data_IF_253829348330
#
_entry.id   IF_253829348330
#
_cell.length_a   1.000
_cell.length_b   1.000
_cell.length_c   1.000
_cell.angle_alpha   90.00
_cell.angle_beta   90.00
_cell.angle_gamma   90.00
#
_symmetry.space_group_name_H-M   'P 1'
#
loop_
_entity.id
_entity.type
_entity.pdbx_description
1 polymer ?
#
# COMPACT_ATOMS: atom_id res chain seq x y z
N UNK A 1 -3.25 24.11 -28.75
CA UNK A 1 -3.58 23.06 -28.10
C UNK A 1 -3.00 21.01 -28.60
N UNK A 2 -2.92 21.12 -30.76
CA UNK A 2 -2.14 19.98 -30.65
C UNK A 2 -0.70 19.32 -30.67
N UNK A 3 -0.27 20.58 -29.96
CA UNK A 3 1.45 20.39 -29.48
C UNK A 3 1.19 19.82 -27.92
N UNK A 4 0.68 20.49 -27.28
CA UNK A 4 0.65 20.45 -26.06
C UNK A 4 -0.16 19.01 -25.30
N UNK A 5 -1.05 18.35 -26.31
CA UNK A 5 -1.54 17.13 -26.38
C UNK A 5 -0.40 16.21 -26.84
N UNK A 6 0.45 16.06 -27.83
CA UNK A 6 1.29 15.71 -28.40
C UNK A 6 2.80 15.22 -27.18
N UNK A 7 2.89 16.11 -26.58
CA UNK A 7 3.80 15.94 -25.89
C UNK A 7 3.25 15.40 -24.16
N UNK A 8 1.82 15.81 -23.89
CA UNK A 8 1.56 14.95 -22.75
C UNK A 8 1.19 13.33 -23.08
N UNK A 9 1.40 13.08 -24.57
CA UNK A 9 0.82 11.30 -24.65
C UNK A 9 2.19 10.88 -24.82
N UNK A 10 3.22 11.87 -24.88
CA UNK A 10 4.99 11.19 -25.00
C UNK A 10 5.46 11.01 -23.17
N UNK A 11 5.09 11.77 -22.62
CA UNK A 11 5.47 11.74 -21.24
C UNK A 11 4.81 10.48 -20.56
N UNK A 12 3.06 10.46 -20.86
CA UNK A 12 2.29 9.33 -20.85
C UNK A 12 3.23 7.97 -21.35
N UNK A 13 4.09 8.36 -22.35
CA UNK A 13 4.50 6.41 -22.45
C UNK A 13 5.60 6.46 -21.89
N UNK A 14 6.11 8.09 -21.62
CA UNK A 14 7.86 7.35 -20.45
C UNK A 14 6.96 6.95 -18.94
N UNK A 15 6.04 7.91 -18.46
CA UNK A 15 5.42 7.51 -17.70
C UNK A 15 4.86 6.22 -17.21
N UNK A 16 4.41 5.24 -17.99
CA UNK A 16 4.04 4.22 -18.46
C UNK A 16 5.13 3.12 -18.67
N UNK A 17 6.04 3.44 -18.80
CA UNK A 17 7.72 2.54 -18.67
C UNK A 17 8.06 2.41 -17.40
N UNK A 18 7.93 4.11 -16.75
CA UNK A 18 8.47 4.06 -15.31
C UNK A 18 8.01 2.98 -14.63
N UNK A 19 6.46 2.98 -14.36
CA UNK A 19 5.80 2.50 -13.66
C UNK A 19 5.84 0.69 -13.63
N UNK A 20 6.04 0.25 -15.62
CA UNK A 20 6.70 -1.20 -15.86
C UNK A 20 7.72 -1.62 -14.89
N UNK A 21 8.66 -0.36 -15.05
CA UNK A 21 9.83 -0.81 -14.63
C UNK A 21 10.02 -1.50 -13.02
N UNK A 22 8.93 -0.41 -11.97
CA UNK A 22 8.61 -0.64 -11.00
C UNK A 22 8.22 -1.49 -10.39
N UNK A 23 6.87 -1.90 -11.37
CA UNK A 23 6.73 -3.33 -11.14
C UNK A 23 7.17 -4.48 -11.59
N UNK A 24 7.82 -4.41 -12.49
CA UNK A 24 8.75 -5.35 -12.20
C UNK A 24 10.21 -5.67 -11.41
N UNK A 25 10.75 -4.92 -11.08
CA UNK A 25 11.43 -4.44 -9.55
C UNK A 25 11.19 -4.93 -8.34
N UNK A 26 9.88 -4.41 -8.34
CA UNK A 26 9.36 -5.25 -6.99
C UNK A 26 9.27 -6.68 -7.21
N UNK A 27 8.28 -7.32 -8.14
CA UNK A 27 8.46 -8.73 -8.33
C UNK A 27 9.94 -9.63 -8.68
N UNK A 28 11.02 -8.97 -9.38
CA UNK A 28 12.23 -9.28 -9.31
C UNK A 28 12.24 -9.24 -7.54
N UNK A 29 12.32 -8.17 -6.67
CA UNK A 29 12.84 -8.47 -5.19
C UNK A 29 12.54 -9.52 -4.28
N UNK A 30 10.74 -9.77 -4.53
CA UNK A 30 10.17 -10.59 -4.07
C UNK A 30 10.70 -12.30 -4.70
N UNK A 31 10.94 -12.44 -5.83
CA UNK A 31 11.49 -13.46 -6.42
C UNK A 31 12.75 -13.83 -5.75
N UNK A 32 13.80 -12.59 -5.74
CA UNK A 32 14.80 -13.03 -4.76
C UNK A 32 14.64 -13.60 -3.56
N UNK A 33 13.79 -12.45 -3.06
CA UNK A 33 13.62 -13.07 -1.44
C UNK A 33 12.92 -14.79 -1.03
N UNK A 34 12.15 -14.54 -2.35
CA UNK A 34 11.43 -16.12 -2.15
C UNK A 34 12.60 -17.44 -2.61
N UNK A 35 13.91 -16.86 -3.08
CA UNK A 35 14.73 -17.95 -3.43
C UNK A 35 14.62 -18.17 -5.24
N UNK A 36 13.72 -17.73 -5.67
CA UNK A 36 13.56 -18.10 -7.29
C UNK A 36 13.77 -16.48 -8.26
N UNK A 37 14.75 -16.32 -8.53
CA UNK A 37 14.77 -15.21 -9.23
C UNK A 37 13.76 -15.40 -10.77
N UNK A 38 13.62 -14.21 -11.23
CA UNK A 38 12.70 -14.45 -12.46
C UNK A 38 11.01 -15.63 -12.31
N UNK A 39 10.88 -15.84 -10.87
CA UNK A 39 9.86 -16.99 -10.66
C UNK A 39 8.77 -16.09 -11.42
N UNK A 40 8.11 -14.53 -10.62
CA UNK A 40 7.00 -14.34 -11.75
C UNK A 40 6.69 -13.97 -12.93
N UNK A 41 8.21 -13.65 -13.96
CA UNK A 41 7.51 -13.07 -15.16
C UNK A 41 7.74 -14.54 -15.83
N UNK A 42 8.45 -15.46 -15.51
CA UNK A 42 8.38 -17.24 -15.92
C UNK A 42 6.80 -17.54 -15.96
N UNK A 43 5.73 -17.43 -14.33
CA UNK A 43 4.94 -17.73 -14.56
C UNK A 43 3.89 -17.58 -14.90
N UNK A 44 4.21 -15.56 -15.01
CA UNK A 44 3.00 -15.09 -16.08
C UNK A 44 3.45 -15.05 -17.44
N UNK A 45 4.68 -14.94 -17.86
CA UNK A 45 4.94 -15.83 -19.34
C UNK A 45 4.02 -16.78 -20.06
N UNK A 46 4.12 -18.41 -18.76
CA UNK A 46 4.02 -19.61 -18.97
C UNK A 46 2.21 -18.86 -19.50
N UNK A 47 1.41 -18.53 -18.49
CA UNK A 47 0.17 -18.45 -18.40
C UNK A 47 -0.59 -17.67 -19.91
N UNK A 48 0.20 -16.19 -19.91
CA UNK A 48 -0.61 -15.22 -20.87
C UNK A 48 0.28 -15.39 -22.41
N UNK A 49 1.18 -15.96 -22.53
CA UNK A 49 2.11 -16.50 -23.88
C UNK A 49 2.26 -17.78 -24.54
N UNK A 50 2.05 -19.17 -23.07
CA UNK A 50 2.08 -20.18 -23.19
C UNK A 50 0.62 -20.53 -23.34
N UNK A 51 1.35 -22.21 -22.81
CA UNK A 51 0.52 -23.53 -22.55
C UNK A 51 -0.06 -23.73 -21.78
N UNK A 52 0.43 -22.83 -20.56
CA UNK A 52 0.20 -23.09 -19.31
C UNK A 52 0.91 -24.43 -18.81
N UNK A 53 1.60 -25.19 -19.45
CA UNK A 53 1.91 -25.90 -18.98
C UNK A 53 3.59 -26.48 -18.07
N UNK A 54 4.02 -24.78 -17.70
CA UNK A 54 5.43 -24.70 -16.80
C UNK A 54 6.67 -24.86 -17.51
N UNK A 55 7.43 -24.00 -17.10
CA UNK A 55 8.69 -23.28 -17.11
C UNK A 55 8.78 -22.40 -18.97
N UNK A 56 8.59 -21.55 -18.52
CA UNK A 56 9.05 -20.57 -19.60
C UNK A 56 10.01 -20.72 -19.63
N UNK A 57 10.83 -20.63 -20.90
CA UNK A 57 11.76 -20.41 -21.20
C UNK A 57 12.55 -18.93 -21.89
N UNK A 58 13.54 -18.82 -21.75
CA UNK A 58 14.24 -17.35 -21.61
C UNK A 58 13.50 -16.28 -22.83
N UNK A 59 13.02 -17.13 -24.43
CA UNK A 59 12.55 -16.49 -25.00
C UNK A 59 10.90 -15.97 -24.44
N UNK A 60 10.60 -16.95 -23.59
CA UNK A 60 8.96 -16.29 -23.47
C UNK A 60 8.93 -15.68 -22.80
N UNK A 61 10.05 -15.64 -21.61
CA UNK A 61 10.13 -14.81 -20.76
C UNK A 61 10.26 -13.05 -21.03
N UNK A 62 11.50 -13.43 -22.33
CA UNK A 62 11.43 -11.81 -22.94
C UNK A 62 10.41 -11.68 -23.56
N UNK A 63 9.74 -12.25 -24.45
CA UNK A 63 8.27 -11.91 -25.08
C UNK A 63 7.14 -11.35 -24.32
N UNK A 64 7.23 -11.82 -22.76
CA UNK A 64 6.70 -11.45 -21.84
C UNK A 64 6.65 -10.19 -21.39
N UNK A 65 8.39 -9.74 -20.67
CA UNK A 65 8.97 -8.99 -20.86
C UNK A 65 8.43 -7.55 -21.78
N UNK A 66 8.62 -7.71 -23.14
CA UNK A 66 7.89 -6.91 -24.30
C UNK A 66 6.92 -6.48 -24.25
N UNK A 67 5.87 -7.28 -24.46
CA UNK A 67 4.39 -7.01 -23.71
C UNK A 67 4.06 -6.44 -22.81
N UNK A 68 4.68 -6.58 -21.51
CA UNK A 68 4.45 -5.86 -20.13
C UNK A 68 4.99 -4.46 -20.22
N UNK A 69 6.30 -4.14 -21.20
CA UNK A 69 6.08 -2.52 -21.34
C UNK A 69 5.81 -2.04 -22.52
N UNK A 70 5.12 -3.03 -23.10
CA UNK A 70 4.24 -2.32 -24.76
C UNK A 70 2.64 -1.74 -23.62
N UNK A 71 2.04 -2.81 -23.03
CA UNK A 71 0.96 -2.69 -22.05
C UNK A 71 1.03 -1.43 -21.40
N UNK A 72 1.98 -1.45 -20.41
CA UNK A 72 2.39 -0.20 -19.77
C UNK A 72 2.63 1.23 -20.48
N UNK A 73 3.23 1.15 -21.64
CA UNK A 73 3.34 2.55 -22.49
C UNK A 73 2.20 2.44 -23.27
N UNK A 74 1.27 2.11 -23.53
CA UNK A 74 0.11 2.10 -23.97
C UNK A 74 -1.05 2.81 -23.19
N UNK A 75 -1.17 2.38 -21.43
CA UNK A 75 -1.90 2.46 -20.44
C UNK A 75 -1.03 3.94 -20.14
N UNK A 76 -0.14 4.29 -20.05
CA UNK A 76 0.53 5.45 -19.79
C UNK A 76 0.46 6.71 -20.54
N UNK A 77 0.39 6.54 -21.53
CA UNK A 77 -0.28 7.12 -22.75
C UNK A 77 -1.95 7.36 -22.66
N UNK A 78 -2.51 6.31 -22.47
CA UNK A 78 -4.44 6.60 -22.59
C UNK A 78 -4.42 7.40 -21.19
N UNK A 79 -3.88 7.11 -19.89
CA UNK A 79 -3.97 7.74 -18.55
C UNK A 79 -3.76 9.33 -18.73
N UNK A 80 -2.58 9.44 -19.30
CA UNK A 80 -1.90 10.92 -19.56
C UNK A 80 -3.02 11.94 -19.98
N UNK A 81 -3.18 11.24 -21.72
CA UNK A 81 -4.79 11.48 -22.38
C UNK A 81 -5.75 11.86 -21.57
N UNK A 82 -6.12 10.92 -20.93
CA UNK A 82 -7.38 11.09 -20.25
C UNK A 82 -7.74 12.08 -19.02
N UNK A 83 -6.11 12.15 -18.14
CA UNK A 83 -6.05 13.32 -17.84
C UNK A 83 -5.88 14.84 -18.45
N UNK A 84 -5.26 15.11 -19.48
CA UNK A 84 -5.42 16.34 -20.20
C UNK A 84 -6.71 16.54 -20.48
N UNK A 85 -7.59 15.04 -21.34
CA UNK A 85 -8.96 15.43 -21.42
C UNK A 85 -9.96 16.19 -20.57
N UNK A 86 -9.50 15.58 -19.22
CA UNK A 86 -10.59 15.97 -17.87
C UNK A 86 -10.09 17.05 -17.41
N UNK A 87 -8.81 17.37 -18.00
CA UNK A 87 -8.49 18.76 -17.11
C UNK A 87 -7.74 18.42 -15.47
N UNK A 88 -7.08 17.57 -15.10
CA UNK A 88 -7.06 16.92 -13.80
C UNK A 88 -5.97 16.92 -13.81
N UNK A 89 -4.87 17.32 -12.91
CA UNK A 89 -3.09 17.32 -12.84
C UNK A 89 -2.88 15.65 -12.36
N UNK A 90 -2.15 15.56 -12.83
CA UNK A 90 -1.45 14.53 -12.04
C UNK A 90 -0.55 14.58 -10.72
N UNK A 91 -1.16 13.47 -9.94
CA UNK A 91 -1.09 13.50 -8.41
C UNK A 91 -1.20 12.32 -7.75
N UNK A 92 -0.67 12.38 -6.37
CA UNK A 92 -0.65 11.02 -6.03
C UNK A 92 -2.26 10.78 -5.29
N UNK A 93 -3.26 10.96 -5.28
CA UNK A 93 -4.69 10.36 -5.05
C UNK A 93 -5.35 9.98 -6.34
N UNK A 94 -4.89 11.12 -7.61
CA UNK A 94 -4.63 10.31 -8.79
C UNK A 94 -4.24 8.76 -8.87
N UNK A 95 -2.67 8.87 -8.49
CA UNK A 95 -1.88 7.11 -8.74
C UNK A 95 -2.36 6.30 -7.84
N UNK A 96 -3.58 7.04 -6.95
CA UNK A 96 -4.15 5.56 -6.04
C UNK A 96 -5.33 5.22 -6.87
N UNK A 97 -6.15 5.96 -7.15
CA UNK A 97 -7.35 5.58 -8.24
C UNK A 97 -6.56 4.82 -8.73
N UNK A 98 -5.64 5.12 -9.55
CA UNK A 98 -5.55 4.61 -11.13
C UNK A 98 -4.52 2.82 -10.71
N UNK A 99 -4.37 2.91 -9.58
CA UNK A 99 -3.54 1.62 -8.90
C UNK A 99 -5.12 0.42 -8.83
N UNK A 100 -5.31 1.48 -7.95
CA UNK A 100 -6.84 0.10 -7.38
C UNK A 100 -7.69 -0.17 -8.44
N UNK A 101 -7.90 0.66 -9.58
CA UNK A 101 -8.84 0.64 -10.65
C UNK A 101 -8.22 0.34 -11.75
N UNK A 102 -7.52 0.81 -12.48
CA UNK A 102 -7.41 0.70 -13.82
C UNK A 102 -5.65 -0.51 -14.17
N UNK A 103 -4.95 -0.27 -12.88
CA UNK A 103 -3.63 -0.98 -13.03
C UNK A 103 -4.58 -2.85 -12.51
N UNK A 104 -5.22 -2.86 -11.48
CA UNK A 104 -6.06 -4.14 -11.40
C UNK A 104 -6.84 -4.82 -12.38
N UNK A 105 -7.56 -3.92 -12.82
CA UNK A 105 -8.50 -4.21 -13.76
C UNK A 105 -7.62 -4.68 -14.86
N UNK A 106 -6.96 -4.05 -15.38
CA UNK A 106 -5.74 -4.35 -16.57
C UNK A 106 -5.41 -5.66 -16.18
N UNK A 107 -4.89 -6.51 -14.71
CA UNK A 107 -4.29 -7.48 -14.38
C UNK A 107 -5.77 -8.54 -14.49
N UNK A 108 -6.05 -8.73 -13.60
CA UNK A 108 -7.13 -9.59 -13.79
C UNK A 108 -8.03 -9.65 -14.78
N UNK A 109 -8.28 -8.51 -15.33
CA UNK A 109 -8.95 -8.62 -16.97
C UNK A 109 -8.15 -9.45 -17.70
N UNK A 110 -6.70 -9.33 -18.10
CA UNK A 110 -5.86 -9.99 -18.36
C UNK A 110 -5.81 -11.71 -18.34
N UNK A 111 -5.75 -11.89 -17.12
CA UNK A 111 -5.65 -13.46 -16.82
C UNK A 111 -7.05 -13.54 -16.60
N UNK A 112 -8.52 -12.95 -16.76
CA UNK A 112 -9.50 -13.62 -17.18
C UNK A 112 -9.82 -14.23 -18.26
N UNK A 113 -9.14 -13.22 -19.79
CA UNK A 113 -9.20 -13.60 -20.90
C UNK A 113 -8.57 -15.03 -21.32
N UNK A 114 -7.43 -15.36 -20.07
CA UNK A 114 -6.99 -16.88 -20.53
C UNK A 114 -7.49 -17.69 -19.66
N UNK A 115 -8.32 -17.67 -18.61
CA UNK A 115 -9.28 -18.59 -17.96
C UNK A 115 -8.13 -18.89 -16.87
N UNK A 116 -7.48 -17.92 -16.55
CA UNK A 116 -6.20 -18.09 -15.31
C UNK A 116 -6.86 -18.07 -14.19
N UNK A 117 -6.55 -19.01 -13.02
CA UNK A 117 -6.52 -18.82 -11.94
C UNK A 117 -6.18 -17.28 -10.95
N UNK A 118 -7.05 -16.42 -10.91
CA UNK A 118 -7.15 -15.57 -10.56
C UNK A 118 -6.55 -15.30 -8.75
N UNK A 119 -7.19 -16.36 -8.11
CA UNK A 119 -6.57 -16.40 -6.52
C UNK A 119 -5.24 -16.86 -6.55
N UNK A 120 -4.60 -17.66 -7.18
CA UNK A 120 -3.86 -19.18 -6.90
C UNK A 120 -2.46 -18.51 -8.00
N UNK A 121 -2.33 -17.49 -8.93
CA UNK A 121 -1.51 -17.05 -9.82
C UNK A 121 -0.27 -16.67 -8.94
N UNK A 122 -0.66 -14.79 -8.28
CA UNK A 122 -0.01 -14.58 -7.33
C UNK A 122 -0.82 -14.14 -6.54
N UNK A 123 -0.31 -13.84 -5.26
CA UNK A 123 -1.12 -13.13 -3.88
C UNK A 123 -1.51 -11.81 -4.04
N UNK A 124 -2.97 -11.54 -3.74
CA UNK A 124 -2.96 -10.37 -4.40
C UNK A 124 -2.99 -8.95 -4.05
N UNK A 125 -2.06 -9.44 -2.35
CA UNK A 125 -1.40 -8.13 -2.07
C UNK A 125 -0.21 -7.80 -2.94
N UNK A 126 0.34 -8.86 -3.24
CA UNK A 126 2.08 -8.42 -3.92
C UNK A 126 1.19 -7.32 -5.14
N UNK A 127 0.56 -7.93 -5.60
CA UNK A 127 -0.04 -7.20 -7.26
C UNK A 127 -0.41 -5.76 -6.64
N UNK A 128 -1.36 -5.71 -5.55
CA UNK A 128 -1.89 -4.84 -5.36
C UNK A 128 -0.80 -3.83 -4.87
N UNK A 129 0.38 -4.03 -3.99
CA UNK A 129 1.65 -3.16 -3.89
C UNK A 129 2.30 -2.83 -5.15
N UNK A 130 2.52 -3.69 -6.02
CA UNK A 130 3.07 -3.48 -7.53
C UNK A 130 2.50 -2.28 -7.64
N UNK A 131 1.09 -2.33 -7.97
CA UNK A 131 0.43 -1.49 -8.91
C UNK A 131 0.16 0.13 -8.39
N UNK A 132 0.57 -0.25 -6.80
CA UNK A 132 0.55 1.02 -6.29
C UNK A 132 1.66 1.84 -6.62
N UNK A 133 2.68 1.05 -6.46
CA UNK A 133 4.29 1.71 -6.56
C UNK A 133 4.32 1.81 -8.07
N UNK A 134 4.22 0.97 -9.05
CA UNK A 134 3.85 1.50 -10.52
C UNK A 134 3.41 2.41 -10.70
N UNK A 135 2.36 3.19 -10.12
CA UNK A 135 1.37 4.36 -10.52
C UNK A 135 1.95 5.37 -9.56
N UNK A 136 2.08 5.37 -8.35
CA UNK A 136 2.85 6.70 -7.80
C UNK A 136 3.98 7.17 -8.72
N UNK A 137 4.67 6.37 -9.00
CA UNK A 137 6.06 6.41 -9.85
C UNK A 137 5.99 6.94 -11.08
N UNK A 138 4.41 6.70 -11.95
CA UNK A 138 4.15 7.05 -13.27
C UNK A 138 3.44 8.43 -12.85
N UNK A 139 3.05 8.33 -11.61
CA UNK A 139 1.94 10.02 -11.69
C UNK A 139 3.05 11.05 -11.20
N UNK A 140 4.15 10.73 -10.17
CA UNK A 140 5.62 11.47 -9.95
C UNK A 140 6.01 12.41 -11.00
N UNK A 141 6.51 10.93 -12.28
CA UNK A 141 7.38 11.43 -13.78
C UNK A 141 6.13 12.24 -13.87
N UNK A 142 4.95 12.10 -14.36
CA UNK A 142 3.79 12.74 -15.47
C UNK A 142 4.00 14.31 -14.23
N UNK A 143 3.83 14.22 -13.34
CA UNK A 143 3.37 15.80 -12.63
C UNK A 143 5.11 16.56 -12.70
N UNK A 144 6.20 15.83 -12.46
CA UNK A 144 7.08 16.61 -13.05
C UNK A 144 7.71 17.09 -14.57
N UNK A 145 7.08 15.99 -15.46
CA UNK A 145 7.23 16.39 -16.89
C UNK A 145 6.48 17.57 -17.69
N UNK A 146 5.04 17.78 -16.91
CA UNK A 146 4.05 18.56 -16.69
C UNK A 146 3.96 19.79 -16.05
N UNK A 147 5.27 20.06 -15.17
CA UNK A 147 5.12 21.47 -14.89
C UNK A 147 4.62 21.60 -13.59
N UNK A 148 3.17 20.59 -13.13
CA UNK A 148 2.09 21.15 -12.87
C UNK A 148 2.51 21.70 -11.51
N UNK A 149 1.33 22.54 -11.36
CA UNK A 149 1.61 23.84 -10.29
C UNK A 149 1.65 23.08 -8.87
N UNK A 150 0.74 22.13 -8.65
CA UNK A 150 0.53 21.55 -7.15
C UNK A 150 2.00 21.07 -6.69
N UNK A 151 2.71 21.10 -5.69
CA UNK A 151 3.89 20.37 -5.21
C UNK A 151 3.57 19.35 -4.89
N UNK A 152 4.76 18.59 -5.03
CA UNK A 152 5.23 16.94 -4.54
C UNK A 152 5.61 16.63 -3.11
N UNK A 153 6.27 15.80 -2.57
CA UNK A 153 6.60 15.53 -1.73
C UNK A 153 6.85 15.96 -0.32
N UNK A 154 8.08 16.63 0.14
CA UNK A 154 8.17 17.63 1.34
C UNK A 154 7.64 19.06 0.86
N UNK A 155 7.71 19.28 -0.21
CA UNK A 155 6.81 20.75 -0.20
C UNK A 155 5.07 20.67 -0.16
N UNK A 156 4.92 19.46 -0.67
CA UNK A 156 3.53 18.82 -0.01
C UNK A 156 2.86 18.88 1.08
N UNK A 157 3.81 18.44 2.13
CA UNK A 157 3.86 18.38 3.02
C UNK A 157 3.87 19.74 4.14
N UNK A 158 4.62 20.23 3.62
CA UNK A 158 4.75 22.31 3.85
C UNK A 158 3.69 22.84 3.78
N UNK A 159 2.79 22.42 2.30
CA UNK A 159 2.01 23.72 2.12
C UNK A 159 0.26 22.54 2.88
N UNK A 160 0.72 21.78 2.72
CA UNK A 160 -0.72 20.57 3.34
C UNK A 160 -0.23 19.87 5.15
N UNK A 161 -0.06 20.87 6.05
CA UNK A 161 -0.05 20.90 7.68
C UNK A 161 -1.20 19.53 8.45
N UNK A 162 -2.16 18.96 7.64
CA UNK A 162 -2.98 17.66 7.55
C UNK A 162 -2.10 17.19 7.26
N UNK A 163 -1.45 16.44 6.30
CA UNK A 163 -0.81 15.43 5.54
C UNK A 163 0.67 15.19 6.73
N UNK A 164 1.37 16.02 6.79
CA UNK A 164 2.83 16.20 7.55
C UNK A 164 2.02 15.85 8.91
N UNK A 165 1.06 16.22 9.69
CA UNK A 165 0.44 15.54 10.65
C UNK A 165 0.04 14.61 10.80
N UNK A 166 -0.41 13.90 10.06
CA UNK A 166 -1.02 12.25 8.92
C UNK A 166 -0.18 11.62 9.28
N UNK A 167 0.95 11.93 8.84
CA UNK A 167 1.91 10.96 8.89
C UNK A 167 2.70 10.55 10.24
N UNK A 168 3.04 11.70 10.54
CA UNK A 168 3.59 11.89 12.06
C UNK A 168 2.89 11.12 13.09
N UNK A 169 1.64 11.30 12.73
CA UNK A 169 0.50 10.43 13.77
C UNK A 169 0.74 8.87 13.65
N UNK A 170 0.91 8.98 12.31
CA UNK A 170 1.00 7.07 11.69
C UNK A 170 2.23 6.41 12.14
N UNK A 171 2.80 7.17 12.04
CA UNK A 171 4.18 6.94 12.73
C UNK A 171 4.68 6.99 14.12
N UNK A 172 3.75 7.57 15.21
CA UNK A 172 3.69 7.19 16.32
C UNK A 172 2.87 6.32 16.63
N UNK A 173 2.04 5.54 16.01
CA UNK A 173 1.49 4.33 15.84
C UNK A 173 2.08 3.17 15.53
N UNK A 174 2.66 3.37 14.53
CA UNK A 174 3.71 2.09 14.04
C UNK A 174 4.98 2.04 14.70
N UNK A 175 5.44 3.05 15.36
CA UNK A 175 5.75 2.67 16.88
C UNK A 175 5.80 2.26 17.72
N UNK A 176 4.67 2.29 18.08
CA UNK A 176 4.32 1.79 19.27
C UNK A 176 3.91 -0.04 19.58
N UNK A 177 3.17 0.41 18.13
CA UNK A 177 2.90 -1.37 17.90
C UNK A 177 4.45 -1.93 17.68
N UNK A 178 5.47 -1.50 17.01
CA UNK A 178 6.54 -2.26 16.30
C UNK A 178 7.37 -2.30 17.99
N UNK A 179 7.05 -1.88 19.11
CA UNK A 179 7.97 -1.85 20.44
C UNK A 179 7.17 -3.11 21.12
N UNK A 180 5.52 -2.77 20.67
CA UNK A 180 5.03 -3.77 21.60
C UNK A 180 5.41 -5.25 21.16
N UNK A 181 5.36 -5.54 20.07
CA UNK A 181 5.59 -6.68 19.16
C UNK A 181 6.87 -7.09 19.46
N UNK A 182 8.43 -6.15 19.46
CA UNK A 182 9.38 -6.63 19.83
C UNK A 182 9.05 -6.87 21.37
N UNK A 183 8.74 -6.63 22.40
CA UNK A 183 8.65 -6.99 23.53
C UNK A 183 7.70 -8.42 23.84
N UNK A 184 6.80 -8.60 23.01
CA UNK A 184 6.38 -9.69 22.79
C UNK A 184 7.35 -11.18 22.73
N UNK A 185 7.58 -10.57 20.93
CA UNK A 185 8.69 -11.66 20.93
C UNK A 185 9.94 -11.87 21.52
N UNK A 186 10.52 -11.02 22.29
CA UNK A 186 11.42 -10.94 23.22
C UNK A 186 11.38 -12.23 24.37
N UNK A 187 9.66 -11.56 25.02
CA UNK A 187 9.38 -12.86 25.91
C UNK A 187 9.68 -13.97 25.38
N UNK A 188 8.99 -14.17 24.59
CA UNK A 188 9.20 -15.22 23.59
C UNK A 188 10.17 -16.23 23.36
N UNK A 189 11.46 -15.62 23.23
CA UNK A 189 12.39 -15.49 23.03
C UNK A 189 13.14 -15.48 21.63
N UNK A 190 12.14 -14.94 20.76
CA UNK A 190 12.77 -15.10 19.17
C UNK A 190 12.52 -13.41 19.01
N UNK A 191 13.22 -12.87 19.20
CA UNK A 191 12.99 -11.47 19.25
C UNK A 191 13.13 -11.00 17.58
N UNK A 192 12.45 -9.87 17.07
CA UNK A 192 11.52 -9.99 15.45
C UNK A 192 11.34 -10.95 14.79
N UNK A 193 10.45 -12.39 15.81
CA UNK A 193 9.73 -13.14 14.67
C UNK A 193 8.19 -12.11 13.94
N UNK A 194 7.51 -11.51 14.83
CA UNK A 194 6.60 -10.66 14.58
C UNK A 194 6.45 -10.00 13.43
N UNK A 195 7.23 -9.30 12.85
CA UNK A 195 7.67 -8.52 11.69
C UNK A 195 8.23 -9.73 10.56
N UNK A 196 8.53 -10.62 11.07
CA UNK A 196 9.34 -12.01 9.87
C UNK A 196 8.01 -12.42 9.56
N UNK A 197 7.22 -12.76 10.79
CA UNK A 197 6.42 -13.77 9.68
C UNK A 197 5.25 -13.15 9.18
N UNK A 198 5.05 -11.99 9.87
CA UNK A 198 3.95 -11.26 8.68
C UNK A 198 5.04 -10.98 7.37
N UNK A 199 6.41 -10.04 7.34
CA UNK A 199 6.27 -10.37 6.53
C UNK A 199 6.52 -11.10 5.40
N UNK A 200 7.13 -12.82 5.67
CA UNK A 200 7.19 -13.67 4.56
C UNK A 200 5.77 -14.49 4.74
N UNK A 201 4.72 -13.65 5.31
CA UNK A 201 3.38 -14.13 5.15
C UNK A 201 2.76 -13.27 3.55
N UNK A 202 3.23 -11.61 4.20
CA UNK A 202 2.23 -10.90 2.93
C UNK A 202 3.48 -10.86 2.07
N UNK A 203 4.51 -10.73 1.92
CA UNK A 203 5.47 -10.65 0.93
C UNK A 203 5.95 -12.13 -0.06
N UNK A 204 5.49 -13.07 1.21
CA UNK A 204 6.40 -14.27 0.20
C UNK A 204 4.60 -15.59 0.32
N UNK A 205 3.76 -14.99 1.00
CA UNK A 205 2.94 -15.73 0.78
C UNK A 205 2.80 -17.00 1.85
N UNK A 206 3.69 -16.79 2.94
CA UNK A 206 4.20 -18.01 3.22
C UNK A 206 2.95 -18.76 4.53
N UNK A 207 2.84 -19.98 4.15
CA UNK A 207 1.04 -20.78 4.52
C UNK A 207 1.82 -21.29 6.01
N UNK A 208 2.63 -21.58 6.88
CA UNK A 208 3.20 -21.91 7.69
C UNK A 208 4.64 -21.04 8.94
N UNK A 209 4.81 -21.81 10.03
CA UNK A 209 5.67 -20.97 10.82
C UNK A 209 7.05 -21.56 10.33
N UNK A 210 6.97 -22.81 9.65
CA UNK A 210 8.27 -23.44 9.23
C UNK A 210 8.53 -22.77 7.70
N UNK A 211 7.87 -21.66 7.06
CA UNK A 211 8.12 -21.13 5.73
C UNK A 211 8.53 -19.72 6.19
N UNK A 212 8.55 -19.44 7.50
CA UNK A 212 9.19 -18.13 8.12
C UNK A 212 10.71 -17.69 7.83
N UNK A 213 10.88 -16.64 7.35
CA UNK A 213 11.95 -16.08 6.92
C UNK A 213 12.64 -15.23 7.78
N UNK A 214 13.14 -16.03 9.18
CA UNK A 214 13.72 -14.74 10.53
C UNK A 214 14.81 -14.43 10.09
N UNK A 215 14.70 -13.29 8.96
CA UNK A 215 16.37 -12.37 8.25
C UNK A 215 16.00 -10.60 8.80
N UNK A 216 16.86 -10.16 8.83
CA UNK A 216 17.06 -8.86 9.13
C UNK A 216 16.14 -7.78 8.23
N UNK A 217 17.07 -8.41 6.70
CA UNK A 217 16.20 -7.89 5.42
C UNK A 217 14.75 -8.53 5.45
N UNK A 218 14.04 -9.62 5.79
CA UNK A 218 12.24 -9.82 5.64
C UNK A 218 12.04 -8.59 6.78
N UNK A 219 12.58 -8.34 7.49
CA UNK A 219 12.22 -7.53 8.83
C UNK A 219 12.19 -6.40 8.62
N UNK A 220 12.97 -5.69 7.77
CA UNK A 220 13.34 -4.53 7.14
C UNK A 220 11.74 -4.14 6.19
N UNK A 221 12.30 -5.18 5.13
CA UNK A 221 10.86 -5.02 4.05
C UNK A 221 9.29 -4.59 4.26
N UNK A 222 8.80 -6.25 5.71
CA UNK A 222 8.02 -6.15 6.35
C UNK A 222 7.92 -4.10 6.60
N UNK A 223 8.92 -3.70 7.74
CA UNK A 223 8.67 -2.60 8.34
C UNK A 223 8.45 -1.35 7.69
N UNK A 224 8.91 -1.25 6.48
CA UNK A 224 8.23 -0.57 4.96
C UNK A 224 6.63 -0.67 4.85
N UNK A 225 6.16 -1.37 4.72
CA UNK A 225 4.71 -2.01 4.45
C UNK A 225 4.35 -1.50 5.72
N UNK A 226 4.43 -2.13 7.00
CA UNK A 226 4.08 -1.21 8.27
C UNK A 226 4.01 0.33 8.47
N UNK A 227 4.64 0.68 8.16
CA UNK A 227 5.04 1.89 8.19
C UNK A 227 4.06 2.99 7.04
N UNK A 228 4.48 2.59 6.00
CA UNK A 228 2.98 2.78 4.70
C UNK A 228 1.66 3.01 5.27
N UNK A 229 1.35 1.54 5.76
CA UNK A 229 -0.17 1.39 6.21
C UNK A 229 -0.19 2.34 7.42
N UNK A 230 0.70 2.54 8.71
CA UNK A 230 0.12 3.67 9.33
C UNK A 230 0.35 5.02 9.35
N UNK A 231 1.02 5.08 8.14
CA UNK A 231 1.21 6.58 8.07
C UNK A 231 -0.35 7.58 7.14
N UNK A 232 -0.75 6.58 6.28
CA UNK A 232 -2.36 6.06 5.83
C UNK A 232 -3.31 6.42 6.94
N UNK A 233 -2.73 5.41 7.60
CA UNK A 233 -4.14 5.61 9.07
C UNK A 233 -4.27 7.03 9.58
N UNK A 234 -2.64 7.30 9.82
CA UNK A 234 -2.62 8.51 10.39
C UNK A 234 -3.16 9.65 9.67
N UNK A 235 -3.03 9.93 8.10
CA UNK A 235 -3.57 10.90 7.82
C UNK A 235 -4.90 10.80 7.61
N UNK A 236 -5.41 9.43 7.53
CA UNK A 236 -7.14 9.70 7.56
C UNK A 236 -7.70 9.91 9.26
N UNK A 237 -6.92 9.58 10.07
CA UNK A 237 -7.57 10.03 11.57
C UNK A 237 -7.47 11.50 11.82
N UNK A 238 -6.24 12.36 11.33
CA UNK A 238 -6.01 13.74 11.62
C UNK A 238 -6.88 14.49 10.49
N UNK A 239 -7.20 13.94 9.20
CA UNK A 239 -8.23 14.46 8.73
C UNK A 239 -9.65 14.69 9.29
N UNK A 240 -9.85 13.16 9.57
CA UNK A 240 -11.30 13.19 10.15
C UNK A 240 -11.59 14.29 11.77
N UNK A 241 -10.17 13.98 12.68
CA UNK A 241 -10.35 14.81 13.48
C UNK A 241 -10.33 16.68 13.32
N UNK A 242 -9.78 17.13 12.40
CA UNK A 242 -10.26 18.00 11.17
C UNK A 242 -11.76 18.20 11.28
N UNK A 243 -12.36 17.64 10.75
CA UNK A 243 -13.59 17.09 10.24
C UNK A 243 -14.57 17.48 11.64
N UNK A 244 -13.93 16.88 12.65
CA UNK A 244 -14.72 16.76 14.09
C UNK A 244 -15.36 18.05 14.28
N UNK A 245 -14.71 19.04 13.92
CA UNK A 245 -15.41 20.63 14.53
C UNK A 245 -16.40 21.47 13.82
N UNK A 246 -17.01 20.31 12.56
CA UNK A 246 -18.46 20.33 11.97
C UNK A 246 -18.87 19.14 12.13
N UNK A 247 -18.98 18.26 12.38
CA UNK A 247 -19.95 17.28 12.91
C UNK A 247 -19.40 15.93 13.26
N UNK A 248 -19.85 15.57 15.25
CA UNK A 248 -19.80 14.83 15.69
C UNK A 248 -19.93 13.51 15.25
N UNK A 249 -20.62 13.25 13.90
CA UNK A 249 -20.84 11.87 13.28
C UNK A 249 -19.88 11.47 12.43
N UNK A 250 -18.32 12.56 12.05
CA UNK A 250 -17.34 12.05 11.62
C UNK A 250 -16.14 11.57 12.58
N UNK A 251 -16.80 11.99 13.99
CA UNK A 251 -15.83 11.13 15.12
C UNK A 251 -16.17 9.44 15.20
N UNK A 252 -17.45 8.97 14.80
CA UNK A 252 -18.03 8.11 14.89
C UNK A 252 -17.62 7.37 13.56
N UNK A 253 -17.08 7.67 12.47
CA UNK A 253 -17.28 7.50 11.61
C UNK A 253 -15.61 7.00 11.08
N UNK A 254 -14.68 7.93 11.59
CA UNK A 254 -13.12 7.48 12.23
C UNK A 254 -13.02 6.77 12.94
N UNK A 255 -13.55 6.46 14.37
CA UNK A 255 -13.62 5.58 14.79
C UNK A 255 -13.96 4.52 14.45
N UNK A 256 -14.88 4.29 13.07
CA UNK A 256 -15.55 3.24 12.78
C UNK A 256 -14.23 2.46 11.90
N UNK A 257 -13.77 3.69 10.74
CA UNK A 257 -12.94 3.80 9.99
C UNK A 257 -11.78 2.96 10.80
N UNK A 258 -11.20 3.57 11.96
CA UNK A 258 -10.35 2.86 12.54
C UNK A 258 -10.42 1.06 12.87
N UNK A 259 -11.67 0.78 13.11
CA UNK A 259 -12.71 -0.13 13.63
C UNK A 259 -12.38 -1.27 12.11
N UNK A 260 -12.35 -0.93 10.96
CA UNK A 260 -12.48 -0.97 9.85
C UNK A 260 -11.29 -1.69 9.15
N UNK A 261 -9.97 -0.44 9.63
CA UNK A 261 -8.78 -0.65 9.30
C UNK A 261 -8.16 -1.40 9.65
N UNK A 262 -8.31 -1.59 10.96
CA UNK A 262 -8.08 -3.19 12.18
C UNK A 262 -8.83 -4.24 11.59
N UNK A 263 -10.00 -4.29 11.40
CA UNK A 263 -10.84 -5.14 10.79
C UNK A 263 -10.33 -5.72 9.65
N UNK A 264 -10.15 -5.15 8.42
CA UNK A 264 -9.36 -5.19 7.37
C UNK A 264 -7.68 -6.16 7.28
N UNK A 265 -7.05 -5.32 8.46
CA UNK A 265 -5.73 -5.68 8.85
C UNK A 265 -5.74 -7.16 9.37
N UNK A 266 -7.12 -7.39 10.45
CA UNK A 266 -7.00 -8.56 10.92
C UNK A 266 -7.88 -9.71 9.75
N UNK A 267 -8.86 -8.85 8.72
CA UNK A 267 -9.30 -9.82 7.74
C UNK A 267 -8.16 -10.32 6.99
N UNK A 268 -7.01 -9.24 6.80
CA UNK A 268 -5.60 -9.51 5.86
C UNK A 268 -4.62 -10.87 6.12
N UNK A 269 -4.60 -10.46 7.38
CA UNK A 269 -4.08 -11.39 8.77
C UNK A 269 -4.47 -13.20 8.70
N UNK A 270 -5.80 -12.88 9.08
CA UNK A 270 -6.39 -14.15 9.00
C UNK A 270 -6.52 -14.65 8.09
N UNK A 271 -7.11 -14.46 6.86
CA UNK A 271 -7.50 -14.79 5.14
C UNK A 271 -6.00 -15.42 5.18
N UNK A 272 -4.72 -14.78 5.42
CA UNK A 272 -3.59 -15.19 5.22
C UNK A 272 -2.81 -15.89 5.93
N UNK A 273 -2.71 -16.30 7.35
CA UNK A 273 -2.94 -17.06 7.77
C UNK A 273 -3.36 -17.61 9.53
N UNK A 274 -4.42 -18.61 9.53
CA UNK A 274 -5.39 -19.00 10.36
C UNK A 274 -3.55 -19.64 11.28
N UNK A 275 -2.70 -20.06 10.99
CA UNK A 275 -1.25 -20.70 12.00
C UNK A 275 -0.57 -19.18 12.83
N UNK A 276 -0.81 -18.12 11.99
CA UNK A 276 -0.36 -17.07 12.82
C UNK A 276 -1.25 -16.83 13.92
N UNK A 277 -2.43 -16.68 14.13
CA UNK A 277 -3.47 -16.68 15.21
C UNK A 277 -3.03 -17.77 16.11
N UNK A 278 -2.67 -18.85 15.82
CA UNK A 278 -2.50 -19.81 16.97
C UNK A 278 -0.84 -19.87 17.32
N UNK A 279 0.14 -18.30 16.89
CA UNK A 279 1.15 -18.44 17.67
C UNK A 279 0.93 -16.84 17.77
N UNK A 280 0.72 -15.83 16.93
CA UNK A 280 0.51 -14.63 18.29
C UNK A 280 -1.25 -14.62 18.44
N UNK A 281 -0.85 -14.87 19.45
CA UNK A 281 -2.31 -15.24 20.65
C UNK A 281 -3.18 -13.60 20.31
N UNK A 282 -4.13 -13.91 20.19
CA UNK A 282 -5.78 -12.75 19.79
C UNK A 282 -5.39 -11.64 21.08
N UNK A 283 -5.24 -11.98 22.12
CA UNK A 283 -4.70 -11.19 22.60
C UNK A 283 -3.48 -9.54 22.63
N UNK A 284 -2.53 -10.69 22.29
CA UNK A 284 -1.23 -9.95 21.56
C UNK A 284 -1.22 -8.65 20.65
N UNK A 285 -2.35 -9.48 19.48
CA UNK A 285 -2.84 -8.89 18.67
C UNK A 285 -3.54 -7.55 19.06
N UNK A 286 -4.57 -7.62 19.97
CA UNK A 286 -6.08 -6.70 20.57
C UNK A 286 -5.01 -5.56 21.06
N UNK A 287 -4.12 -5.99 22.31
CA UNK A 287 -3.04 -5.00 22.46
C UNK A 287 -2.22 -4.35 22.27
N UNK A 288 -1.51 -4.50 21.19
CA UNK A 288 -0.82 -3.96 20.12
C UNK A 288 -1.68 -3.07 19.62
N UNK A 289 -2.60 -2.97 19.15
CA UNK A 289 -4.05 -2.40 18.61
C UNK A 289 -4.49 -1.29 19.33
N UNK A 290 -4.60 -1.42 20.59
CA UNK A 290 -5.25 -0.69 21.96
C UNK A 290 -3.96 0.78 22.20
N UNK A 291 -2.67 -0.19 21.82
CA UNK A 291 -1.84 0.81 22.50
C UNK A 291 -1.44 1.61 21.03
N UNK A 292 -1.39 1.07 19.94
CA UNK A 292 -1.47 1.96 18.57
C UNK A 292 -2.08 3.11 18.50
N UNK A 293 -3.92 2.59 18.90
CA UNK A 293 -4.50 3.90 19.04
C UNK A 293 -4.64 4.72 19.85
N UNK A 294 -4.52 4.45 21.10
CA UNK A 294 -3.87 5.25 22.36
C UNK A 294 -2.51 6.56 22.02
N UNK A 295 -1.70 5.84 21.44
CA UNK A 295 -0.76 6.60 21.06
C UNK A 295 -0.81 7.29 20.58
N UNK A 296 -1.83 7.21 18.85
CA UNK A 296 -2.32 7.77 18.09
C UNK A 296 -3.18 8.89 18.49
N UNK A 297 -4.39 8.79 19.30
CA UNK A 297 -5.26 9.48 19.70
C UNK A 297 -4.60 10.61 20.59
N UNK A 298 -3.21 9.87 21.64
CA UNK A 298 -2.80 10.87 22.50
C UNK A 298 -2.03 12.05 21.79
N UNK A 299 -1.19 11.59 20.86
CA UNK A 299 -0.42 12.47 19.71
C UNK A 299 -0.97 13.44 19.60
N UNK A 300 -2.76 13.48 18.93
CA UNK A 300 -3.27 14.05 18.19
C UNK A 300 -3.91 15.11 19.40
N UNK A 301 -4.63 14.56 20.09
CA UNK A 301 -5.01 15.40 21.45
C UNK A 301 -3.70 16.40 21.75
N UNK A 302 -2.72 16.28 22.13
CA UNK A 302 -1.89 16.64 22.38
C UNK A 302 -1.23 18.18 20.75
N UNK A 303 -1.48 17.75 20.02
CA UNK A 303 -0.86 18.27 18.91
C UNK A 303 -1.95 19.44 18.19
N UNK A 304 -3.11 19.14 19.09
CA UNK A 304 -4.25 20.18 18.36
C UNK A 304 -5.18 20.97 19.32
N UNK A 305 -4.83 21.86 19.91
CA UNK A 305 -5.22 23.00 20.96
C UNK A 305 -6.45 23.02 21.25
N UNK A 306 -7.26 23.05 19.73
CA UNK A 306 -8.76 23.45 19.65
C UNK A 306 -9.40 22.41 20.32
N UNK A 307 -9.42 21.36 20.03
CA UNK A 307 -10.08 19.99 20.55
C UNK A 307 -9.74 19.86 21.50
N UNK A 308 -9.00 20.24 22.56
CA UNK A 308 -8.40 20.73 23.80
C UNK A 308 -9.00 20.95 24.68
N UNK A 309 -9.70 22.25 23.94
CA UNK A 309 -10.45 23.38 24.82
C UNK A 309 -12.33 23.24 24.85
N UNK A 310 -12.69 22.43 23.48
CA UNK A 310 -13.85 21.73 22.98
C UNK A 310 -14.46 20.95 24.43
N UNK A 311 -13.90 19.79 24.51
CA UNK A 311 -13.82 19.25 25.95
C UNK A 311 -13.37 19.08 27.32
N UNK A 312 -13.10 20.10 27.55
CA UNK A 312 -12.71 21.22 28.74
C UNK A 312 -13.61 21.93 29.02
N UNK A 313 -14.23 22.70 28.09
CA UNK A 313 -15.29 23.44 28.56
C UNK A 313 -17.00 22.89 28.56
N UNK A 314 -17.40 21.84 27.68
CA UNK A 314 -18.04 20.95 27.79
C UNK A 314 -18.31 19.95 28.25
N UNK A 315 -19.21 19.41 29.66
CA UNK A 315 -18.96 18.62 30.88
C UNK A 315 -19.91 17.72 29.93
N UNK A 316 -19.52 16.32 29.74
CA UNK A 316 -21.03 15.59 29.27
C UNK A 316 -22.52 15.31 29.87
N UNK A 317 -23.28 16.57 29.17
CA UNK A 317 -24.61 16.53 29.92
C UNK A 317 -25.21 15.41 29.52
N UNK A 318 -24.89 14.09 30.02
CA UNK A 318 -25.80 13.00 29.84
C UNK A 318 -27.00 13.26 30.22
N UNK A 319 -28.06 13.99 29.55
CA UNK A 319 -29.51 14.07 29.37
C UNK A 319 -30.21 12.29 29.78
N UNK A 320 -30.49 12.00 30.89
CA UNK A 320 -31.41 10.86 31.40
C UNK A 320 -32.38 11.31 30.73
#
# INVERSE_FOLDING_TARGET
MQRLHAASIGHGVVGGLVAGAVVALWFFVLDVFGGEPLHTPRLLASVLLGDGSGVAGVRLIAAYTMLHFGVFAFMGAAIAGALALIGVAPGLVVGVAVALGVLDAVYYGALLTVGANLLTLLPGVQVLLANLFGAMAMMMYLHRAEHAATPLGPALLRQHRLLAQGILTGLVGAGAVALWFLFVDVLQQQPFYTPAALGSLVLLGARGPDEVQLTLAMVAAYTVVHVVAFAEVGVLLVWAAERLEQSPGLALLAFMAFVILEGLFLIVAVALGEWILGRLSWWAIGIGNLIGVAAMGRWVWQTHPRLRQQFLERPVEVRL
#
